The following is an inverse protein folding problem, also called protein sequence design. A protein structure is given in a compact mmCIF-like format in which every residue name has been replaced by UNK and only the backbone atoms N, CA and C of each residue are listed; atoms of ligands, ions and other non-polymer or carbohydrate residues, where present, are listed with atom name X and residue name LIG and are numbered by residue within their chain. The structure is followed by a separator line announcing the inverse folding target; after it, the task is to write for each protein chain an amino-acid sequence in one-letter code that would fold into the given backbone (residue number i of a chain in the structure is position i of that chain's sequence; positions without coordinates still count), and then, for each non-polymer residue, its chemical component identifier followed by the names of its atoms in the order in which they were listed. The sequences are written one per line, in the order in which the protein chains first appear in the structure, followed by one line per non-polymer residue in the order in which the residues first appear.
data_IF_754910762402
#
_entry.id   IF_754910762402
#
_cell.length_a   1.000
_cell.length_b   1.000
_cell.length_c   1.000
_cell.angle_alpha   90.00
_cell.angle_beta   90.00
_cell.angle_gamma   90.00
#
_symmetry.space_group_name_H-M   'P 1'
#
loop_
_entity.id
_entity.type
_entity.pdbx_description
1 polymer ?
#
# COMPACT_ATOMS: atom_id res chain seq x y z
N UNK A 1 1.23 11.06 3.73
CA UNK A 1 0.39 9.16 3.53
C UNK A 1 0.10 9.04 5.11
N UNK A 2 1.48 8.70 5.52
CA UNK A 2 1.14 8.67 7.17
C UNK A 2 0.06 9.33 7.96
N UNK A 3 -0.43 11.05 7.79
CA UNK A 3 -1.76 11.48 8.78
C UNK A 3 -3.09 10.78 8.35
N UNK A 4 -2.91 10.54 6.78
CA UNK A 4 -4.24 10.45 5.78
C UNK A 4 -4.26 8.50 6.73
N UNK A 5 -3.48 7.62 6.51
CA UNK A 5 -3.58 6.46 7.07
C UNK A 5 -3.98 6.39 8.75
N UNK A 6 -3.73 7.39 9.62
CA UNK A 6 -3.83 7.51 10.78
C UNK A 6 -5.64 8.06 11.22
N UNK A 7 -5.78 9.09 9.94
CA UNK A 7 -7.62 9.35 9.58
C UNK A 7 -8.49 7.99 9.07
N UNK A 8 -7.72 7.39 8.72
CA UNK A 8 -8.50 6.31 7.95
C UNK A 8 -8.62 5.11 9.25
N UNK A 9 -7.35 4.65 9.98
CA UNK A 9 -7.35 3.84 10.77
C UNK A 9 -8.28 4.42 11.99
N UNK A 10 -8.58 5.56 12.54
CA UNK A 10 -9.76 6.34 13.31
C UNK A 10 -11.16 6.07 12.71
N UNK A 11 -11.54 6.41 11.87
CA UNK A 11 -12.23 6.07 11.33
C UNK A 11 -13.24 4.51 11.19
N UNK A 12 -11.79 3.47 11.12
CA UNK A 12 -12.60 2.23 10.84
C UNK A 12 -12.08 1.46 12.03
N UNK A 13 -11.19 1.08 12.98
CA UNK A 13 -10.51 0.87 13.65
C UNK A 13 -11.85 0.42 15.02
N UNK A 14 -11.45 -1.27 14.85
CA UNK A 14 -12.25 -2.33 15.45
C UNK A 14 -14.07 -2.55 14.72
N UNK A 15 -14.07 -2.02 13.74
CA UNK A 15 -14.84 -2.73 12.46
C UNK A 15 -14.75 -4.05 12.12
N UNK A 16 -13.33 -3.77 11.81
CA UNK A 16 -12.86 -5.07 11.13
C UNK A 16 -11.83 -5.54 11.29
N UNK A 17 -11.11 -6.74 11.94
CA UNK A 17 -10.14 -7.24 12.31
C UNK A 17 -9.06 -6.73 10.80
N UNK A 18 -9.40 -7.71 9.96
CA UNK A 18 -8.86 -7.79 8.85
C UNK A 18 -8.58 -6.64 7.95
N UNK A 19 -9.14 -5.29 8.26
CA UNK A 19 -8.83 -3.91 7.72
C UNK A 19 -7.96 -3.20 8.54
N UNK A 20 -8.62 -3.54 9.94
CA UNK A 20 -7.47 -3.07 10.73
C UNK A 20 -5.72 -3.85 10.82
N UNK A 21 -5.61 -4.93 10.16
CA UNK A 21 -4.54 -6.10 10.69
C UNK A 21 -3.59 -5.23 8.98
N UNK A 22 -4.43 -5.16 8.12
CA UNK A 22 -4.07 -4.65 6.77
C UNK A 22 -3.69 -3.11 7.18
N UNK A 23 -4.11 -2.17 7.61
CA UNK A 23 -3.80 -1.21 7.57
C UNK A 23 -2.33 -0.57 8.74
N UNK A 24 -2.34 -1.73 9.49
CA UNK A 24 -1.02 -1.97 10.34
C UNK A 24 0.11 -2.03 9.61
N UNK A 25 0.32 -3.08 8.81
CA UNK A 25 0.94 -3.57 7.31
C UNK A 25 1.17 -2.15 6.33
N UNK A 26 0.53 -1.66 6.26
CA UNK A 26 0.76 -0.15 5.37
C UNK A 26 1.42 0.61 6.27
N UNK A 27 1.40 0.56 7.67
CA UNK A 27 2.30 1.66 8.60
C UNK A 27 3.27 0.91 8.65
N UNK A 28 3.47 -0.32 8.91
CA UNK A 28 5.11 -0.95 8.87
C UNK A 28 5.77 -0.41 7.63
N UNK A 29 4.97 -0.90 6.35
CA UNK A 29 5.65 -0.29 5.27
C UNK A 29 6.33 1.36 4.69
N UNK A 30 5.26 1.92 5.61
CA UNK A 30 5.65 3.61 5.35
C UNK A 30 6.59 4.10 6.22
N UNK A 31 6.87 3.64 7.41
CA UNK A 31 7.74 3.83 8.42
C UNK A 31 9.13 3.28 7.96
N UNK A 32 9.21 2.20 6.99
CA UNK A 32 10.30 1.25 6.46
C UNK A 32 10.75 1.82 5.40
N UNK A 33 9.52 2.72 4.10
CA UNK A 33 10.18 3.63 2.90
C UNK A 33 10.53 5.09 3.98
N UNK A 34 10.29 5.71 5.12
CA UNK A 34 10.40 7.12 5.51
C UNK A 34 12.01 6.65 6.11
N UNK A 35 12.29 6.01 6.93
CA UNK A 35 14.02 5.60 7.42
C UNK A 35 14.26 5.37 5.20
N UNK A 36 13.86 4.26 4.49
CA UNK A 36 14.70 4.59 3.57
C UNK A 36 14.96 5.48 2.72
N UNK A 37 13.75 6.56 2.65
CA UNK A 37 14.17 8.18 1.85
C UNK A 37 15.24 9.12 2.48
N UNK A 38 15.72 8.60 3.76
CA UNK A 38 15.99 9.95 4.95
C UNK A 38 15.44 10.59 4.95
N UNK A 39 13.85 10.49 5.57
CA UNK A 39 12.70 11.57 5.56
C UNK A 39 12.43 11.04 7.64
N UNK A 40 13.36 10.56 8.15
CA UNK A 40 13.84 10.45 9.48
C UNK A 40 15.38 11.61 9.89
N UNK A 41 15.02 12.10 11.25
CA UNK A 41 15.60 12.58 11.47
C UNK A 41 17.39 11.95 11.85
N UNK A 42 17.29 10.65 12.31
CA UNK A 42 18.53 9.94 12.07
C UNK A 42 18.90 9.89 10.94
N UNK A 43 18.72 9.34 9.86
CA UNK A 43 19.05 9.30 8.35
C UNK A 43 19.64 10.73 7.73
N UNK A 44 18.85 11.53 7.87
CA UNK A 44 19.17 13.01 7.39
C UNK A 44 20.61 13.67 7.79
N UNK A 45 21.29 13.51 9.06
CA UNK A 45 22.39 13.24 9.44
C UNK A 45 23.78 12.81 8.88
N UNK A 46 23.25 11.72 7.91
CA UNK A 46 24.14 10.37 7.54
C UNK A 46 23.60 9.96 6.45
N UNK A 47 23.63 10.69 5.37
CA UNK A 47 23.74 10.63 3.92
C UNK A 47 24.72 9.61 3.42
N UNK A 48 24.61 7.85 3.84
CA UNK A 48 25.31 6.89 3.93
C UNK A 48 24.40 5.61 2.81
N UNK A 49 24.93 5.17 2.36
CA UNK A 49 23.68 4.23 1.46
C UNK A 49 23.33 3.40 2.78
N UNK A 50 22.10 3.04 2.66
CA UNK A 50 21.43 2.08 3.82
C UNK A 50 22.48 0.06 3.64
N UNK A 51 22.52 -0.35 4.57
CA UNK A 51 22.89 -1.50 4.52
C UNK A 51 21.99 -2.44 3.89
N UNK A 52 22.38 -3.66 2.97
CA UNK A 52 21.24 -4.38 2.05
C UNK A 52 19.98 -5.48 3.03
N UNK A 53 20.81 -5.42 4.47
CA UNK A 53 19.33 -5.82 5.38
C UNK A 53 18.37 -4.81 5.73
N UNK A 54 18.93 -4.15 5.43
CA UNK A 54 17.47 -2.72 5.71
C UNK A 54 16.82 -2.50 4.29
N UNK A 55 17.30 -2.50 3.42
CA UNK A 55 16.77 -2.90 2.32
C UNK A 55 16.26 -3.65 1.76
N UNK A 56 16.39 -5.27 2.08
CA UNK A 56 15.64 -6.15 2.00
C UNK A 56 14.74 -6.58 2.87
N UNK A 57 14.77 -6.09 3.83
CA UNK A 57 13.69 -5.95 5.37
C UNK A 57 12.81 -5.00 4.51
N UNK A 58 13.03 -3.68 3.64
CA UNK A 58 11.91 -3.11 2.87
C UNK A 58 11.17 -3.53 1.87
N UNK A 59 12.17 -4.22 1.00
CA UNK A 59 11.84 -4.95 0.05
C UNK A 59 10.50 -6.47 0.53
N UNK A 60 11.08 -6.92 1.25
CA UNK A 60 10.37 -8.15 1.80
C UNK A 60 8.62 -6.74 2.31
N UNK A 61 8.50 -6.29 3.07
CA UNK A 61 7.41 -5.57 3.42
C UNK A 61 6.93 -4.69 2.29
N UNK A 62 7.20 -4.64 1.77
CA UNK A 62 6.64 -4.32 0.18
C UNK A 62 5.99 -5.06 -0.62
N UNK A 63 6.67 -6.25 -0.55
CA UNK A 63 6.34 -7.67 -1.44
C UNK A 63 4.84 -8.62 -0.14
N UNK A 64 4.92 -8.34 1.34
CA UNK A 64 3.93 -8.45 1.68
C UNK A 64 2.64 -7.66 1.69
N UNK A 65 3.20 -6.49 1.40
CA UNK A 65 2.20 -5.40 1.48
C UNK A 65 1.05 -5.81 0.12
N UNK A 66 1.79 -5.67 -0.68
CA UNK A 66 1.40 -6.04 -2.41
C UNK A 66 0.44 -7.00 -2.29
N UNK A 67 0.94 -8.41 -1.63
CA UNK A 67 0.47 -9.58 -1.93
C UNK A 67 -0.73 -9.45 -0.40
N UNK A 68 -0.58 -9.28 0.75
CA UNK A 68 -1.81 -8.99 1.32
C UNK A 68 -3.04 -8.28 0.86
N UNK A 69 -2.72 -7.18 -0.08
CA UNK A 69 -4.02 -6.94 -0.78
C UNK A 69 -4.70 -7.70 -1.50
N UNK A 70 -4.10 -8.78 -2.30
CA UNK A 70 -5.03 -10.19 -2.71
C UNK A 70 -5.90 -10.98 -1.98
N UNK A 71 -5.85 -10.97 -1.30
CA UNK A 71 -5.85 -11.93 -0.09
C UNK A 71 -7.76 -11.50 0.62
N UNK A 72 -7.79 -10.40 1.10
CA UNK A 72 -8.96 -10.17 1.62
C UNK A 72 -9.61 -8.92 1.06
N UNK A 73 -8.79 -7.51 0.42
CA UNK A 73 -9.59 -6.65 -0.15
C UNK A 73 -9.92 -6.83 -1.85
N UNK A 74 -9.08 -7.33 -2.29
CA UNK A 74 -9.33 -7.71 -4.03
C UNK A 74 -10.42 -8.88 -3.97
N UNK A 75 -10.31 -9.44 -2.95
CA UNK A 75 -11.90 -10.45 -3.25
C UNK A 75 -12.92 -9.52 -3.60
N UNK A 76 -13.22 -8.75 -2.65
CA UNK A 76 -14.16 -7.61 -2.61
C UNK A 76 -14.54 -6.75 -3.90
N UNK A 77 -13.00 -6.23 -4.43
CA UNK A 77 -13.17 -5.90 -6.43
C UNK A 77 -13.61 -6.18 -6.91
N UNK A 78 -12.86 -7.96 -6.43
CA UNK A 78 -13.23 -8.91 -7.93
C UNK A 78 -14.78 -9.41 -7.97
N UNK A 79 -15.21 -9.88 -6.44
CA UNK A 79 -16.59 -9.53 -6.51
C UNK A 79 -17.18 -9.09 -6.67
N UNK A 80 -16.92 -7.15 -6.82
CA UNK A 80 -17.59 -6.17 -6.83
C UNK A 80 -17.28 -6.80 -8.39
N UNK A 81 -16.13 -6.88 -9.19
CA UNK A 81 -16.08 -6.70 -10.92
C UNK A 81 -16.82 -8.02 -11.62
N UNK A 82 -17.39 -8.71 -10.85
CA UNK A 82 -18.33 -10.36 -11.14
C UNK A 82 -19.56 -9.81 -10.78
N UNK A 83 -20.46 -8.96 -9.55
CA UNK A 83 -21.35 -8.88 -9.57
C UNK A 83 -22.09 -7.29 -9.83
N UNK A 84 -20.66 -6.25 -10.07
CA UNK A 84 -21.19 -4.91 -10.09
C UNK A 84 -22.30 -4.59 -11.05
N UNK A 85 -23.30 -3.80 -11.58
CA UNK A 85 -24.13 -3.03 -12.10
C UNK A 85 -23.95 -1.86 -11.78
N UNK A 86 -24.22 -0.45 -12.20
CA UNK A 86 -24.15 0.92 -11.56
C UNK A 86 -23.04 1.35 -11.09
N UNK A 87 -23.30 2.09 -10.04
CA UNK A 87 -21.78 2.87 -9.51
C UNK A 87 -20.73 1.58 -9.13
N UNK A 88 -20.75 0.59 -8.31
CA UNK A 88 -19.74 -0.37 -8.18
C UNK A 88 -19.03 -0.80 -9.12
N UNK A 89 -19.28 -1.60 -10.52
CA UNK A 89 -18.47 -1.46 -11.51
C UNK A 89 -17.77 0.19 -11.87
N UNK A 90 -17.76 1.06 -11.83
CA UNK A 90 -17.40 2.22 -11.89
C UNK A 90 -16.18 2.26 -11.10
N UNK A 91 -16.58 1.73 -9.70
CA UNK A 91 -15.53 1.71 -8.90
C UNK A 91 -14.33 0.99 -9.12
N UNK A 92 -14.76 -0.30 -9.64
CA UNK A 92 -13.59 -1.66 -9.60
C UNK A 92 -12.90 -1.34 -10.75
N UNK A 93 -13.88 -0.86 -11.90
CA UNK A 93 -12.74 -0.47 -13.15
C UNK A 93 -11.82 0.67 -12.93
N UNK A 94 -11.93 1.40 -12.22
CA UNK A 94 -10.51 2.65 -11.70
C UNK A 94 -10.03 1.85 -10.90
N UNK A 95 -10.30 1.40 -9.70
CA UNK A 95 -9.32 1.12 -8.56
C UNK A 95 -8.25 -0.48 -9.36
N UNK A 96 -9.10 -1.11 -10.42
CA UNK A 96 -8.26 -2.53 -10.73
C UNK A 96 -6.69 -2.44 -11.15
N UNK A 97 -7.29 -1.26 -12.20
CA UNK A 97 -5.81 -0.82 -12.99
C UNK A 97 -4.75 -0.46 -12.51
N UNK A 98 -4.85 0.87 -11.53
CA UNK A 98 -3.73 0.66 -9.69
C UNK A 98 -3.32 0.04 -9.24
N UNK A 99 -4.21 -0.46 -8.55
CA UNK A 99 -3.64 -2.13 -8.11
C UNK A 99 -2.61 -3.11 -8.84
N UNK A 100 -3.12 -3.18 -9.89
CA UNK A 100 -2.47 -3.82 -10.44
C UNK A 100 -1.12 -3.19 -10.93
N UNK A 101 -0.93 -2.22 -11.76
CA UNK A 101 0.31 -1.46 -11.99
C UNK A 101 1.14 -1.22 -11.04
N UNK A 102 0.76 -0.73 -9.66
CA UNK A 102 1.47 -0.37 -8.32
C UNK A 102 1.94 -2.10 -8.10
N UNK A 103 1.18 -3.10 -7.93
CA UNK A 103 1.92 -4.28 -8.00
C UNK A 103 3.15 -4.54 -8.79
N UNK A 104 2.88 -4.23 -9.80
CA UNK A 104 3.95 -4.59 -11.42
C UNK A 104 5.12 -3.87 -10.39
N UNK A 105 4.95 -2.30 -10.38
CA UNK A 105 6.35 -1.63 -10.06
C UNK A 105 6.35 -2.39 -8.66
N UNK A 106 6.20 -2.47 -7.85
CA UNK A 106 6.69 -2.84 -6.76
C UNK A 106 7.49 -4.72 -6.22
N UNK A 107 6.48 -5.11 -7.19
CA UNK A 107 7.92 -6.33 -7.63
C UNK A 107 8.68 -6.51 -8.33
N UNK A 108 9.23 -4.69 -9.25
CA UNK A 108 9.79 -4.80 -10.29
C UNK A 108 11.00 -3.84 -9.25
N UNK A 109 10.66 -3.08 -8.65
CA UNK A 109 11.50 -2.63 -7.65
C UNK A 109 12.39 -3.88 -6.57
N UNK A 110 11.40 -4.72 -6.14
CA UNK A 110 12.08 -5.74 -5.52
C UNK A 110 13.19 -6.85 -5.93
N UNK A 111 12.71 -7.11 -7.22
CA UNK A 111 13.32 -7.86 -8.08
C UNK A 111 15.07 -6.76 -8.21
N UNK A 112 14.95 -5.72 -8.66
CA UNK A 112 15.91 -5.05 -8.72
C UNK A 112 17.03 -4.44 -7.35
N UNK A 113 16.23 -5.16 -6.15
CA UNK A 113 16.92 -4.79 -5.13
C UNK A 113 17.26 -5.78 -4.57
N UNK A 114 16.99 -7.10 -4.87
CA UNK A 114 17.09 -8.55 -4.48
C UNK A 114 18.74 -8.85 -4.35
N UNK A 115 19.25 -8.39 -4.72
CA UNK A 115 20.91 -8.91 -5.42
C UNK A 115 21.83 -7.50 -5.55
N UNK A 116 20.75 -6.50 -5.25
CA UNK A 116 21.66 -5.14 -5.29
C UNK A 116 23.14 -4.90 -5.33
N UNK A 117 23.65 -4.65 -5.91
CA UNK A 117 25.14 -4.27 -6.13
C UNK A 117 25.70 -2.63 -6.06
N UNK A 118 26.47 -2.03 -5.63
CA UNK A 118 26.83 -0.40 -5.04
C UNK A 118 26.39 0.70 -6.73
N UNK A 119 26.37 0.12 -7.75
CA UNK A 119 25.67 0.73 -8.58
C UNK A 119 24.42 1.04 -8.50
N UNK A 120 23.92 -0.31 -8.55
CA UNK A 120 22.67 -0.41 -8.11
C UNK A 120 21.79 0.56 -6.96
N UNK A 121 22.49 0.51 -6.01
CA UNK A 121 22.89 1.22 -4.72
C UNK A 121 22.16 2.62 -4.81
N UNK A 122 23.20 3.18 -6.15
CA UNK A 122 23.19 4.68 -6.18
C UNK A 122 21.84 5.02 -6.64
N UNK A 123 21.21 4.36 -7.54
CA UNK A 123 19.61 4.51 -7.96
C UNK A 123 18.99 4.60 -6.76
N UNK A 124 18.79 4.00 -5.70
CA UNK A 124 17.69 3.93 -4.77
C UNK A 124 17.27 5.06 -4.68
N UNK A 125 17.98 6.57 -4.24
CA UNK A 125 17.15 7.74 -4.16
C UNK A 125 16.35 7.92 -5.27
N UNK A 126 16.23 7.73 -6.15
CA UNK A 126 15.64 7.93 -7.67
C UNK A 126 14.49 6.83 -7.55
N UNK A 127 14.99 5.78 -7.82
CA UNK A 127 13.59 4.94 -7.69
C UNK A 127 12.74 4.70 -6.27
N UNK A 128 13.41 5.37 -5.03
CA UNK A 128 12.54 5.31 -3.88
C UNK A 128 11.39 7.23 -4.51
N UNK A 129 11.59 8.04 -4.85
CA UNK A 129 10.82 8.92 -5.23
C UNK A 129 9.74 8.77 -6.23
N UNK A 130 10.49 7.89 -7.31
CA UNK A 130 9.27 7.18 -7.71
C UNK A 130 8.45 6.63 -7.53
N UNK A 131 8.84 5.40 -6.16
CA UNK A 131 7.50 4.34 -5.27
C UNK A 131 7.07 5.23 -5.04
N UNK A 132 7.74 6.07 -3.62
CA UNK A 132 6.61 7.34 -3.16
C UNK A 132 5.45 7.52 -3.43
N UNK A 133 5.19 7.98 -4.79
CA UNK A 133 3.83 8.52 -5.27
C UNK A 133 2.86 7.27 -6.43
N UNK A 134 3.25 6.03 -6.80
CA UNK A 134 2.79 4.88 -6.73
C UNK A 134 2.00 4.15 -5.75
N UNK A 135 2.77 4.39 -4.33
CA UNK A 135 2.79 4.21 -3.24
C UNK A 135 1.04 4.32 -2.89
N UNK A 136 1.35 6.20 -2.96
CA UNK A 136 0.42 6.99 -2.58
C UNK A 136 -1.27 7.12 -3.12
N UNK A 137 -0.58 6.91 -4.93
CA UNK A 137 -2.33 6.38 -5.54
C UNK A 137 -2.52 5.22 -5.31
N UNK A 138 -1.77 4.28 -5.32
CA UNK A 138 -2.52 2.89 -4.49
C UNK A 138 -3.20 3.03 -2.96
N UNK A 139 -2.43 3.68 -2.27
CA UNK A 139 -3.10 3.93 -0.67
C UNK A 139 -4.72 4.86 -1.20
N UNK A 140 -4.30 6.09 -1.83
CA UNK A 140 -6.28 6.55 -2.15
C UNK A 140 -7.53 5.44 -2.92
N UNK A 141 -6.50 4.66 -3.64
CA UNK A 141 -8.06 3.60 -4.61
C UNK A 141 -8.19 2.57 -3.15
N UNK A 142 -7.08 2.22 -2.28
CA UNK A 142 -7.61 1.22 -1.34
C UNK A 142 -8.52 2.20 -0.22
N UNK A 143 -8.21 3.06 0.04
CA UNK A 143 -8.99 3.73 0.77
C UNK A 143 -10.71 4.27 0.43
N UNK A 144 -10.90 4.38 -0.90
CA UNK A 144 -11.76 4.53 -1.66
C UNK A 144 -12.90 3.04 -1.12
N UNK A 145 -12.31 2.40 -1.57
CA UNK A 145 -12.58 0.86 -1.21
C UNK A 145 -13.44 0.00 -0.41
N UNK A 146 -12.27 0.28 1.06
CA UNK A 146 -12.60 0.49 2.05
C UNK A 146 -13.74 1.21 2.75
N UNK A 147 -13.93 2.74 2.50
CA UNK A 147 -15.09 3.19 2.49
C UNK A 147 -16.82 3.05 1.64
N UNK A 148 -16.27 2.51 0.74
CA UNK A 148 -17.44 1.76 0.06
C UNK A 148 -17.84 0.39 0.37
N UNK A 149 -17.08 -0.07 1.24
CA UNK A 149 -17.64 -1.18 1.98
C UNK A 149 -18.38 -0.89 3.03
N UNK A 150 -17.85 0.06 4.28
CA UNK A 150 -18.28 0.20 4.93
C UNK A 150 -19.48 1.26 4.69
N UNK A 151 -19.79 2.06 3.66
CA UNK A 151 -20.68 2.34 3.12
C UNK A 151 -21.97 1.58 3.11
N UNK A 152 -22.11 0.48 2.22
CA UNK A 152 -22.61 -0.74 1.88
C UNK A 152 -23.28 -1.59 2.72
N UNK A 153 -22.00 -2.08 4.14
CA UNK A 153 -22.38 -2.39 5.19
C UNK A 153 -23.31 -1.88 6.39
N UNK A 154 -22.98 -0.52 6.41
CA UNK A 154 -24.09 -0.05 7.06
C UNK A 154 -25.11 0.35 6.49
N UNK A 155 -25.93 0.74 5.16
CA UNK A 155 -27.30 0.44 4.58
C UNK A 155 -27.55 -0.72 4.83
N UNK A 156 -27.24 -1.81 4.65
CA UNK A 156 -27.45 -3.44 4.73
C UNK A 156 -27.85 -3.93 6.54
N UNK A 157 -27.45 -3.02 6.95
CA UNK A 157 -27.63 -3.14 8.53
C UNK A 157 -28.86 -2.07 9.13
N UNK A 158 -29.00 -1.06 8.61
CA UNK A 158 -30.12 -0.52 8.72
C UNK A 158 -31.87 -0.78 8.09
N UNK A 159 -31.43 -1.97 7.11
CA UNK A 159 -32.65 -2.36 6.42
C UNK A 159 -32.91 -3.76 7.15
N UNK A 160 -32.09 -4.23 8.11
CA UNK A 160 -32.82 -5.26 8.64
C UNK A 160 -33.35 -5.09 9.91
#
# INVERSE_FOLDING_TARGET
MLTKLEQTKQALAGKHKAIDDWLDERQALLVEYMRLAGLTPARAKQRCLPKPEELQHFCDKLVDYVSAGHFEIYHHVVTAFEQASGETLALAKRIYPHIRTSTEFALEFNDKYSEADEAQLLLLDEDLNQLGPVLEERFKQEDRLVKALHIVESLSAQQA
#
